data_IF_293043485217
#
_entry.id   IF_293043485217
#
_cell.length_a   1.000
_cell.length_b   1.000
_cell.length_c   1.000
_cell.angle_alpha   90.00
_cell.angle_beta   90.00
_cell.angle_gamma   90.00
#
_symmetry.space_group_name_H-M   'P 1'
#
loop_
_entity.id
_entity.type
_entity.pdbx_description
1 polymer ?
#
# COMPACT_ATOMS: atom_id res chain seq x y z
N UNK A 1 -4.75 -9.62 -12.94
CA UNK A 1 -3.58 -8.95 -12.76
C UNK A 1 -2.15 -9.61 -12.32
N UNK A 2 -1.61 -10.29 -13.53
CA UNK A 2 -0.25 -10.84 -13.53
C UNK A 2 0.71 -10.66 -14.99
N UNK A 3 1.40 -9.66 -15.01
CA UNK A 3 2.39 -9.91 -16.05
C UNK A 3 3.44 -8.47 -15.90
N UNK A 4 3.99 -9.22 -14.65
CA UNK A 4 5.62 -8.48 -14.87
C UNK A 4 6.54 -9.23 -13.84
N UNK A 5 6.91 -10.36 -14.23
CA UNK A 5 7.81 -11.33 -13.50
C UNK A 5 9.19 -10.69 -13.05
N UNK A 6 9.50 -9.75 -13.49
CA UNK A 6 10.77 -8.72 -12.50
C UNK A 6 10.61 -8.13 -11.73
N UNK A 7 9.45 -7.44 -11.27
CA UNK A 7 9.20 -7.60 -10.10
C UNK A 7 8.47 -8.70 -9.43
N UNK A 8 9.58 -8.84 -8.33
CA UNK A 8 8.47 -10.13 -7.47
C UNK A 8 7.39 -9.31 -5.88
N UNK A 9 7.00 -8.65 -6.48
CA UNK A 9 6.35 -7.62 -6.03
C UNK A 9 4.13 -7.48 -6.65
N UNK A 10 3.75 -8.42 -6.20
CA UNK A 10 2.48 -8.59 -6.29
C UNK A 10 1.05 -8.19 -5.23
N UNK A 11 -0.13 -8.82 -5.10
CA UNK A 11 -1.14 -8.44 -4.54
C UNK A 11 -0.38 -9.25 -3.22
N UNK A 12 0.15 -10.28 -3.10
CA UNK A 12 0.25 -10.85 -1.70
C UNK A 12 0.68 -9.99 -0.48
N UNK A 13 1.68 -9.41 -1.40
CA UNK A 13 2.61 -8.38 -0.74
C UNK A 13 2.12 -6.90 -0.74
N UNK A 14 1.36 -6.65 -1.26
CA UNK A 14 0.24 -5.49 -0.92
C UNK A 14 -0.47 -5.60 0.18
N UNK A 15 -1.53 -7.17 0.76
CA UNK A 15 -1.66 -7.37 1.15
C UNK A 15 -1.42 -7.76 2.89
N UNK A 16 -0.27 -8.01 2.55
CA UNK A 16 0.77 -8.36 3.73
C UNK A 16 1.19 -6.68 4.83
N UNK A 17 1.37 -6.20 3.67
CA UNK A 17 1.17 -4.35 4.51
C UNK A 17 0.16 -3.93 5.30
N UNK A 18 -1.00 -4.55 5.11
CA UNK A 18 -2.22 -4.09 5.96
C UNK A 18 -2.39 -5.19 7.34
N UNK A 19 -1.23 -6.37 7.22
CA UNK A 19 -1.41 -7.77 8.09
C UNK A 19 -0.74 -7.13 9.45
N UNK A 20 0.74 -6.11 9.16
CA UNK A 20 1.40 -5.53 10.36
C UNK A 20 0.81 -4.38 10.55
N UNK A 21 1.37 -3.76 11.60
CA UNK A 21 1.04 -1.76 12.04
C UNK A 21 1.47 -1.41 10.92
N UNK A 22 0.71 -0.14 10.22
CA UNK A 22 1.45 0.49 8.84
C UNK A 22 0.76 1.97 8.93
N UNK A 23 1.79 2.31 8.62
CA UNK A 23 1.35 3.96 8.90
C UNK A 23 0.35 4.25 7.43
N UNK A 24 -0.43 5.31 7.53
CA UNK A 24 -1.48 5.60 6.59
C UNK A 24 -1.64 7.04 6.88
N UNK A 25 -2.09 7.48 5.29
CA UNK A 25 -2.29 9.05 5.02
C UNK A 25 -2.77 9.22 3.63
N UNK A 26 -3.71 10.13 4.10
CA UNK A 26 -4.76 10.34 2.54
C UNK A 26 -3.57 11.34 1.84
N UNK A 27 -3.62 10.83 0.40
CA UNK A 27 -3.17 11.64 -0.68
C UNK A 27 -3.59 12.53 -1.42
N UNK A 28 -5.34 11.89 -1.91
CA UNK A 28 -6.07 12.86 -2.48
C UNK A 28 -7.29 12.46 -1.89
N UNK A 29 -8.08 13.98 -2.27
CA UNK A 29 -9.78 13.28 -1.57
C UNK A 29 -10.66 13.31 -2.90
N UNK A 30 -9.94 13.25 -4.27
CA UNK A 30 -11.10 13.05 -5.36
C UNK A 30 -9.93 13.10 -6.67
N UNK A 31 -9.84 11.30 -6.70
CA UNK A 31 -10.48 10.12 -6.58
C UNK A 31 -9.53 9.77 -4.78
N UNK A 32 -10.46 9.41 -4.00
CA UNK A 32 -10.08 9.65 -3.08
C UNK A 32 -9.20 8.44 -2.63
N UNK A 33 -7.94 8.59 -1.87
CA UNK A 33 -6.58 8.27 -2.82
C UNK A 33 -5.78 8.37 -1.24
N UNK A 34 -5.69 6.89 -0.96
CA UNK A 34 -4.49 6.51 0.42
C UNK A 34 -2.74 5.84 0.09
N UNK A 35 -2.55 6.33 0.95
CA UNK A 35 -1.24 5.64 1.07
C UNK A 35 -0.60 4.92 1.79
N UNK A 36 -0.66 3.50 2.08
CA UNK A 36 0.07 3.00 3.44
C UNK A 36 1.54 2.29 3.18
N UNK A 37 2.35 2.55 4.39
CA UNK A 37 3.34 1.89 4.52
C UNK A 37 3.43 0.89 5.44
N UNK A 38 4.18 0.04 5.17
CA UNK A 38 4.00 -1.17 6.33
C UNK A 38 5.22 -2.35 5.85
N UNK A 39 5.01 -3.11 6.88
CA UNK A 39 6.43 -4.64 6.66
C UNK A 39 5.77 -5.55 6.16
N UNK A 40 6.80 -5.95 5.08
CA UNK A 40 6.20 -7.11 3.96
C UNK A 40 7.57 -8.23 4.02
N UNK A 41 7.64 -9.54 5.60
CA UNK A 41 8.72 -9.54 5.72
C UNK A 41 9.63 -9.03 6.46
N UNK A 42 11.37 -8.89 6.00
CA UNK A 42 11.61 -7.88 6.82
C UNK A 42 12.27 -6.39 5.50
N UNK A 43 11.18 -5.95 4.73
CA UNK A 43 11.65 -4.79 4.27
C UNK A 43 9.77 -4.12 4.48
N UNK A 44 9.90 -2.75 4.62
CA UNK A 44 9.31 -1.61 4.16
C UNK A 44 8.49 -1.46 2.85
N UNK A 45 6.88 -1.74 2.59
CA UNK A 45 6.72 -1.58 1.11
C UNK A 45 5.94 0.32 1.39
N UNK A 46 5.19 0.58 0.16
CA UNK A 46 4.59 1.56 0.18
C UNK A 46 3.52 0.79 -1.52
N UNK A 47 2.29 1.14 -0.77
CA UNK A 47 0.92 0.65 -1.19
C UNK A 47 0.20 2.28 -1.63
N UNK A 48 -0.12 2.36 -2.78
CA UNK A 48 -1.13 3.17 -3.18
C UNK A 48 -2.34 2.86 -3.30
N UNK A 49 -3.53 3.07 -2.53
CA UNK A 49 -5.08 2.59 -2.78
C UNK A 49 -6.06 3.13 -2.93
N UNK A 50 -7.41 2.92 -3.43
CA UNK A 50 -8.33 3.97 -3.50
C UNK A 50 -9.05 3.00 -2.68
N UNK A 51 -10.43 3.89 -2.15
CA UNK A 51 -11.54 3.08 -1.59
C UNK A 51 -12.80 3.11 -2.71
N UNK A 52 -13.54 1.87 -3.19
CA UNK A 52 -14.47 2.45 -4.18
C UNK A 52 -15.72 1.51 -3.51
N UNK A 53 -16.74 1.64 -4.21
CA UNK A 53 -17.44 0.73 -3.63
C UNK A 53 -18.26 0.45 -4.77
N UNK A 54 -19.13 -1.13 -5.08
CA UNK A 54 -19.50 -1.50 -5.81
C UNK A 54 -21.11 -2.04 -5.31
N UNK A 55 -21.81 -2.76 -5.92
CA UNK A 55 -22.98 -3.21 -5.51
C UNK A 55 -22.58 -4.20 -3.91
N UNK A 56 -21.66 -5.05 -3.80
CA UNK A 56 -21.26 -5.46 -3.04
C UNK A 56 -20.21 -5.11 -2.00
N UNK A 57 -20.48 -3.34 -1.80
CA UNK A 57 -19.83 -3.14 -0.77
C UNK A 57 -18.67 -2.25 -0.96
N UNK A 58 -17.82 -1.23 0.00
CA UNK A 58 -16.64 -0.89 -0.28
C UNK A 58 -15.33 -2.06 -0.39
N UNK A 59 -14.41 -1.26 -1.20
CA UNK A 59 -13.30 -2.67 -1.70
C UNK A 59 -12.30 -1.36 -1.72
N UNK A 60 -10.90 -2.15 -1.49
CA UNK A 60 -9.39 -1.80 -1.99
C UNK A 60 -9.39 -1.77 -3.30
N UNK A 61 -9.45 -0.95 -3.90
CA UNK A 61 -8.57 -0.38 -5.37
C UNK A 61 -6.77 -0.72 -5.54
N UNK A 62 -5.90 -1.19 -5.74
CA UNK A 62 -4.73 -1.25 -5.47
C UNK A 62 -4.29 -0.50 -6.70
N UNK A 63 -3.86 0.70 -6.61
CA UNK A 63 -3.47 1.21 -7.70
C UNK A 63 -1.65 1.00 -8.14
N UNK A 64 -0.37 1.51 -7.08
CA UNK A 64 0.99 0.90 -7.15
C UNK A 64 1.43 0.44 -5.88
N UNK A 65 2.20 -0.31 -5.86
CA UNK A 65 3.20 -1.00 -4.81
C UNK A 65 4.70 -0.82 -5.27
N UNK A 66 5.54 -0.74 -4.25
CA UNK A 66 6.90 -0.32 -4.11
C UNK A 66 7.55 -0.57 -3.02
N UNK A 67 8.94 -1.04 -3.08
CA UNK A 67 9.95 -0.98 -1.86
C UNK A 67 9.85 0.70 -1.73
N UNK A 68 9.68 0.34 0.00
CA UNK A 68 9.70 2.10 0.51
C UNK A 68 10.92 2.56 0.56
N UNK A 69 10.84 3.41 0.14
CA UNK A 69 12.04 4.66 -0.09
C UNK A 69 12.74 4.95 0.97
N UNK A 70 13.88 5.46 1.18
CA UNK A 70 14.53 6.10 2.54
C UNK A 70 13.62 6.91 3.69
N UNK A 71 12.78 8.12 2.67
CA UNK A 71 12.42 8.87 3.50
C UNK A 71 11.02 8.58 3.47
N UNK A 72 9.99 7.08 2.74
CA UNK A 72 8.55 6.60 3.65
C UNK A 72 9.31 5.50 4.60
N UNK A 73 10.64 4.91 5.05
CA UNK A 73 11.00 4.35 6.04
C UNK A 73 11.07 5.39 6.97
N UNK A 74 11.53 6.19 7.07
CA UNK A 74 11.43 7.06 7.82
C UNK A 74 9.96 7.83 8.18
N UNK A 75 9.02 7.86 7.54
CA UNK A 75 8.17 8.47 7.68
C UNK A 75 7.40 7.32 8.79
N UNK A 76 7.38 5.80 8.13
CA UNK A 76 7.27 5.35 9.12
C UNK A 76 7.49 5.38 10.40
N UNK A 77 8.83 5.48 10.22
CA UNK A 77 9.45 5.52 11.89
C UNK A 77 9.39 6.38 12.81
N UNK A 78 9.03 7.70 12.13
CA UNK A 78 8.30 9.08 12.93
C UNK A 78 6.77 9.02 13.79
N UNK A 79 6.27 7.97 12.71
CA UNK A 79 4.91 7.79 13.26
C UNK A 79 4.48 6.32 13.79
N UNK A 80 4.97 5.22 13.55
CA UNK A 80 4.87 4.03 14.17
C UNK A 80 5.16 4.14 15.36
#
# INVERSE_FOLDING_TARGET
MRANPKRGIGFEEAQEVFSHPYYLDQRSDWPEQYRAIGWVEENLYTVIFEVRGDEDGEYYHLVTLWKATRQEQQLYEEHS
#
